data_IF_710815919414
#
_entry.id   IF_710815919414
#
_cell.length_a   1.000
_cell.length_b   1.000
_cell.length_c   1.000
_cell.angle_alpha   90.00
_cell.angle_beta   90.00
_cell.angle_gamma   90.00
#
_symmetry.space_group_name_H-M   'P 1'
#
loop_
_entity.id
_entity.type
_entity.pdbx_description
1 polymer ?
#
# COMPACT_ATOMS: atom_id res chain seq x y z
N UNK A 1 -9.17 7.56 -1.68
CA UNK A 1 -8.18 7.59 -2.23
C UNK A 1 -8.62 7.09 -3.96
N UNK A 2 -8.27 8.11 -5.17
CA UNK A 2 -8.02 7.35 -6.11
C UNK A 2 -6.73 7.36 -6.69
N UNK A 3 -6.44 6.25 -7.77
CA UNK A 3 -5.48 5.99 -8.51
C UNK A 3 -5.92 5.61 -9.58
N UNK A 4 -5.10 5.93 -10.70
CA UNK A 4 -5.46 5.77 -12.30
C UNK A 4 -3.76 5.40 -12.46
N UNK A 5 -4.03 4.35 -13.67
CA UNK A 5 -2.56 3.68 -14.08
C UNK A 5 -2.35 3.31 -15.77
N UNK A 6 -1.49 3.64 -16.04
CA UNK A 6 -1.15 2.93 -17.55
C UNK A 6 0.06 1.93 -17.70
N UNK A 7 -0.26 1.02 -18.45
CA UNK A 7 0.64 -0.17 -18.35
C UNK A 7 0.99 -0.29 -19.80
N UNK A 8 1.91 -0.03 -20.57
CA UNK A 8 2.67 -0.59 -21.56
C UNK A 8 3.78 -1.60 -21.84
N UNK A 9 4.17 -1.80 -22.69
CA UNK A 9 5.44 -3.27 -22.96
C UNK A 9 6.61 -2.46 -22.32
N UNK A 10 6.82 -1.10 -22.19
CA UNK A 10 7.98 -0.51 -21.60
C UNK A 10 8.13 0.05 -20.51
N UNK A 11 7.04 0.79 -20.10
CA UNK A 11 6.97 1.34 -19.16
C UNK A 11 5.38 1.26 -18.28
N UNK A 12 5.53 1.27 -17.19
CA UNK A 12 3.71 1.66 -16.10
C UNK A 12 3.86 2.51 -15.70
N UNK A 13 3.07 3.68 -15.82
CA UNK A 13 2.89 4.83 -14.86
C UNK A 13 1.17 4.43 -14.57
N UNK A 14 1.77 5.51 -13.09
CA UNK A 14 0.80 5.82 -11.98
C UNK A 14 0.52 6.89 -11.32
N UNK A 15 -0.70 7.44 -10.91
CA UNK A 15 -0.96 8.43 -10.38
C UNK A 15 -1.84 8.22 -9.42
N UNK A 16 -1.38 8.79 -8.39
CA UNK A 16 -2.28 8.75 -7.05
C UNK A 16 -2.53 9.60 -6.72
N UNK A 17 -4.03 9.63 -5.65
CA UNK A 17 -4.29 11.06 -4.79
C UNK A 17 -4.94 10.59 -3.18
N UNK A 18 -4.70 10.52 -2.38
CA UNK A 18 -5.01 10.34 -1.21
C UNK A 18 -5.70 11.51 -0.25
N UNK A 19 -6.52 11.51 0.29
CA UNK A 19 -7.29 12.49 1.63
C UNK A 19 -7.73 11.47 2.48
N UNK A 20 -7.56 12.48 3.64
CA UNK A 20 -8.00 11.84 4.94
C UNK A 20 -7.90 13.23 5.71
N UNK A 21 -9.13 13.05 6.66
CA UNK A 21 -9.37 14.60 7.48
C UNK A 21 -10.74 14.87 7.86
N UNK A 22 -10.58 16.33 8.63
CA UNK A 22 -11.81 17.25 8.76
C UNK A 22 -11.59 18.37 8.83
N UNK A 23 -12.22 19.49 8.91
CA UNK A 23 -12.22 20.95 8.97
C UNK A 23 -11.09 21.36 9.10
N UNK A 24 -10.66 20.93 10.43
CA UNK A 24 -9.54 21.54 10.93
C UNK A 24 -7.86 20.56 10.95
N UNK A 25 -8.11 19.66 10.48
CA UNK A 25 -6.87 18.59 10.35
C UNK A 25 -7.72 17.78 9.04
N UNK A 26 -6.46 18.19 7.89
CA UNK A 26 -6.52 17.60 6.49
C UNK A 26 -4.91 17.10 6.24
N UNK A 27 -4.72 15.65 5.93
CA UNK A 27 -3.95 14.85 5.30
C UNK A 27 -3.96 14.49 3.63
N UNK A 28 -2.82 15.47 2.56
CA UNK A 28 -3.68 15.08 1.43
C UNK A 28 -1.92 14.52 0.85
N UNK A 29 -2.67 13.46 -0.45
CA UNK A 29 -0.91 13.13 -0.55
C UNK A 29 -1.35 12.17 -1.78
N UNK A 30 -0.44 13.39 -2.98
CA UNK A 30 -0.90 13.07 -4.47
C UNK A 30 0.90 12.32 -5.01
N UNK A 31 0.77 11.67 -5.96
CA UNK A 31 1.89 10.73 -5.56
C UNK A 31 1.85 10.54 -7.82
N UNK A 32 3.41 10.29 -7.72
CA UNK A 32 3.29 9.83 -9.25
C UNK A 32 3.96 8.72 -9.50
N UNK A 33 4.09 7.08 -9.91
CA UNK A 33 4.97 5.93 -10.43
C UNK A 33 5.07 5.79 -11.30
N UNK A 34 6.36 5.18 -11.31
CA UNK A 34 7.08 4.34 -12.52
C UNK A 34 7.10 2.99 -12.29
N UNK A 35 7.13 2.49 -13.19
CA UNK A 35 7.45 1.10 -13.33
C UNK A 35 7.98 0.53 -14.44
N UNK A 36 9.31 -0.31 -14.50
CA UNK A 36 9.31 -1.30 -15.37
C UNK A 36 9.67 -2.64 -15.20
N UNK A 37 9.66 -3.60 -15.89
CA UNK A 37 10.04 -5.03 -15.95
C UNK A 37 11.66 -5.36 -17.14
N UNK A 38 12.07 -6.00 -16.54
CA UNK A 38 13.21 -6.66 -17.41
C UNK A 38 13.08 -8.23 -16.88
N UNK A 39 12.76 -8.61 -17.35
CA UNK A 39 12.28 -10.29 -17.36
C UNK A 39 12.22 -10.51 -16.07
N UNK A 40 12.95 -11.45 -15.04
CA UNK A 40 12.73 -11.55 -13.80
C UNK A 40 12.83 -10.77 -12.65
N UNK A 41 13.02 -9.40 -13.24
CA UNK A 41 13.40 -8.21 -12.41
C UNK A 41 12.76 -7.12 -12.80
N UNK A 42 11.61 -6.64 -11.85
CA UNK A 42 10.90 -5.29 -12.06
C UNK A 42 11.46 -4.42 -10.63
N UNK A 43 11.55 -2.91 -11.51
CA UNK A 43 11.78 -1.65 -10.32
C UNK A 43 10.78 -0.44 -10.40
N UNK A 44 10.66 -0.43 -9.34
CA UNK A 44 9.59 0.98 -9.35
C UNK A 44 9.91 1.90 -8.94
N UNK A 45 10.15 3.17 -8.74
CA UNK A 45 9.96 4.47 -8.58
C UNK A 45 8.48 5.22 -8.38
N UNK A 46 8.39 5.58 -7.40
CA UNK A 46 7.26 6.23 -6.99
C UNK A 46 7.85 8.27 -6.03
N UNK A 47 7.35 9.26 -6.29
CA UNK A 47 7.71 10.53 -5.56
C UNK A 47 6.07 10.83 -4.95
N UNK A 48 5.87 10.93 -3.71
CA UNK A 48 4.83 12.20 -3.52
C UNK A 48 4.71 13.08 -2.44
N UNK A 49 3.89 13.94 -2.94
CA UNK A 49 3.69 14.70 -2.27
C UNK A 49 2.74 14.87 -1.25
N UNK A 50 3.51 15.23 0.18
CA UNK A 50 2.36 15.07 1.46
C UNK A 50 2.00 16.47 2.01
N UNK A 51 1.04 16.37 1.62
CA UNK A 51 0.61 17.81 2.29
C UNK A 51 -0.13 17.69 3.83
N UNK A 52 -0.05 19.10 4.92
CA UNK A 52 -0.83 18.62 5.93
C UNK A 52 -1.55 20.05 6.35
N UNK A 53 -2.33 20.12 6.42
CA UNK A 53 -3.39 21.14 6.78
C UNK A 53 -4.13 20.95 8.20
N UNK A 54 -3.09 22.30 9.49
CA UNK A 54 -3.63 22.19 10.92
C UNK A 54 -4.06 23.24 10.81
N UNK A 55 -5.59 23.38 11.41
CA UNK A 55 -6.36 24.73 11.32
C UNK A 55 -5.89 26.34 12.04
N UNK A 56 -6.24 27.23 11.87
CA UNK A 56 -6.47 28.87 11.69
C UNK A 56 -5.00 29.40 11.85
N UNK A 57 -3.65 28.27 12.53
CA UNK A 57 -2.43 29.58 12.81
C UNK A 57 -1.53 28.68 11.72
N UNK A 58 -1.26 27.42 11.72
CA UNK A 58 -0.39 26.97 10.95
C UNK A 58 -0.43 26.78 9.67
N UNK A 59 -1.40 26.88 8.81
CA UNK A 59 -1.48 26.66 7.29
C UNK A 59 -1.06 25.70 6.82
N UNK A 60 -1.18 25.14 5.32
CA UNK A 60 -0.46 23.92 4.91
C UNK A 60 1.14 23.92 4.50
N UNK A 61 1.72 22.91 4.93
CA UNK A 61 3.06 22.31 4.79
C UNK A 61 3.04 21.17 4.14
N UNK A 62 3.76 21.05 3.66
CA UNK A 62 4.69 19.76 1.94
C UNK A 62 5.26 19.17 2.33
N UNK A 63 5.61 18.38 2.26
CA UNK A 63 6.93 17.48 1.80
C UNK A 63 6.88 16.44 1.13
N UNK A 64 7.96 16.26 0.54
CA UNK A 64 8.14 15.34 -1.09
C UNK A 64 8.67 13.66 -0.40
N UNK A 65 8.19 12.91 -0.67
CA UNK A 65 8.34 11.52 -0.12
C UNK A 65 8.35 10.44 -0.98
N UNK A 66 9.88 10.43 -1.29
CA UNK A 66 10.12 9.43 -2.06
C UNK A 66 9.89 8.05 -2.13
N UNK A 67 9.82 7.07 -2.88
CA UNK A 67 9.80 5.39 -2.53
C UNK A 67 10.49 5.04 -4.02
N UNK A 68 11.10 3.89 -3.12
CA UNK A 68 12.06 2.60 -4.58
C UNK A 68 11.16 1.41 -4.02
N UNK A 69 11.01 0.94 -5.21
CA UNK A 69 10.44 -1.13 -4.62
C UNK A 69 11.22 -2.03 -6.12
N UNK A 70 11.68 -2.71 -5.56
CA UNK A 70 12.11 -4.28 -6.44
C UNK A 70 11.66 -5.27 -6.30
N UNK A 71 11.27 -6.09 -7.46
CA UNK A 71 10.96 -7.23 -7.05
C UNK A 71 11.77 -8.45 -8.00
N UNK A 72 11.68 -9.64 -7.71
CA UNK A 72 12.56 -10.42 -8.30
C UNK A 72 11.41 -11.76 -8.59
N UNK A 73 10.95 -12.53 -9.72
CA UNK A 73 10.51 -13.37 -10.05
C UNK A 73 11.49 -14.99 -9.72
N UNK A 74 11.74 -15.43 -7.92
CA UNK A 74 12.40 -16.14 -7.69
C UNK A 74 12.03 -17.73 -8.59
N UNK A 75 11.23 -17.59 -8.84
CA UNK A 75 10.18 -19.46 -9.43
C UNK A 75 8.97 -18.43 -10.30
N UNK A 76 8.49 -19.49 -11.24
CA UNK A 76 7.31 -18.72 -11.91
C UNK A 76 6.24 -18.67 -10.89
N UNK A 77 5.91 -19.61 -9.51
CA UNK A 77 5.05 -19.24 -8.64
C UNK A 77 5.28 -18.48 -7.14
N UNK A 78 6.72 -17.94 -7.36
CA UNK A 78 7.27 -17.61 -5.69
C UNK A 78 7.88 -16.13 -6.56
N UNK A 79 7.36 -15.18 -6.47
CA UNK A 79 7.79 -13.48 -6.36
C UNK A 79 8.51 -13.05 -4.96
N UNK A 80 9.80 -12.51 -5.29
CA UNK A 80 10.38 -11.61 -3.75
C UNK A 80 10.24 -10.17 -3.99
N UNK A 81 9.47 -9.49 -2.85
CA UNK A 81 9.85 -7.97 -3.10
C UNK A 81 10.39 -7.32 -2.13
N UNK A 82 11.59 -6.35 -2.80
CA UNK A 82 11.93 -5.20 -1.28
C UNK A 82 11.33 -3.83 -1.99
N UNK A 83 10.86 -3.29 -0.95
CA UNK A 83 10.29 -1.67 -0.93
C UNK A 83 10.85 -0.63 0.41
N UNK A 84 11.25 0.34 -0.12
CA UNK A 84 11.73 0.95 1.07
C UNK A 84 10.69 2.56 1.00
N UNK A 85 9.60 3.28 1.66
CA UNK A 85 9.47 4.25 1.60
C UNK A 85 9.90 5.40 2.36
N UNK A 86 10.09 6.61 1.99
CA UNK A 86 10.77 7.73 2.53
C UNK A 86 12.60 7.54 3.09
N UNK A 87 12.63 6.58 2.21
CA UNK A 87 14.58 6.56 2.54
C UNK A 87 15.58 7.92 2.85
N UNK A 88 14.84 9.04 2.88
CA UNK A 88 15.79 10.16 3.45
C UNK A 88 15.11 11.07 4.45
N UNK A 89 14.12 9.84 4.88
CA UNK A 89 13.41 10.62 6.30
C UNK A 89 12.92 12.09 6.43
N UNK A 90 12.29 12.26 5.33
CA UNK A 90 11.76 13.95 5.28
C UNK A 90 11.34 14.30 6.44
N UNK A 91 11.52 15.67 6.92
CA UNK A 91 10.31 15.88 7.70
C UNK A 91 9.60 17.51 7.19
N UNK A 92 8.49 17.34 8.02
CA UNK A 92 7.41 18.10 7.95
C UNK A 92 7.75 19.12 8.47
N UNK A 93 8.07 20.28 8.52
CA UNK A 93 8.12 21.39 9.08
C UNK A 93 6.93 22.01 9.77
N UNK A 94 6.88 22.32 11.14
CA UNK A 94 5.55 22.90 11.30
C UNK A 94 6.18 23.50 12.64
N UNK A 95 6.06 24.40 12.44
CA UNK A 95 6.31 25.65 13.28
C UNK A 95 7.53 25.66 14.19
N UNK A 96 6.95 24.58 15.60
CA UNK A 96 7.88 24.71 16.64
C UNK A 96 8.16 22.97 16.90
N UNK A 97 7.51 22.41 16.32
CA UNK A 97 7.25 20.93 16.68
C UNK A 97 7.71 20.36 15.03
N UNK A 98 9.03 20.33 14.56
CA UNK A 98 9.25 19.70 13.13
C UNK A 98 8.96 18.11 13.14
N UNK A 99 7.49 17.43 12.67
CA UNK A 99 7.27 15.68 12.53
C UNK A 99 7.86 15.42 11.17
N UNK A 100 8.83 14.20 11.71
CA UNK A 100 9.52 13.72 11.22
C UNK A 100 8.70 12.55 10.23
N UNK A 101 8.59 12.54 9.03
CA UNK A 101 7.82 11.17 8.40
C UNK A 101 8.73 10.06 8.84
N UNK A 102 8.34 8.83 8.61
CA UNK A 102 9.98 7.68 9.10
C UNK A 102 9.41 6.90 7.99
N UNK A 103 10.47 6.31 7.85
CA UNK A 103 11.60 5.19 6.44
C UNK A 103 10.68 4.14 7.17
N UNK A 104 10.33 3.54 6.67
CA UNK A 104 9.59 2.19 6.17
C UNK A 104 10.26 1.53 5.11
N UNK A 105 11.20 0.09 6.19
CA UNK A 105 11.57 -0.86 4.92
C UNK A 105 10.66 -2.16 4.79
N UNK A 106 10.39 -2.39 3.79
CA UNK A 106 9.61 -3.85 3.50
C UNK A 106 10.51 -5.40 2.97
N UNK A 107 10.72 -6.28 3.19
CA UNK A 107 10.25 -6.97 2.55
C UNK A 107 9.46 -8.34 2.31
N UNK A 108 8.86 -8.88 0.97
CA UNK A 108 7.45 -9.59 1.56
C UNK A 108 7.97 -10.88 0.21
N UNK A 109 7.42 -12.01 -0.01
CA UNK A 109 7.20 -13.20 0.01
C UNK A 109 5.52 -13.47 -0.87
N UNK A 110 5.67 -13.43 -2.04
CA UNK A 110 4.05 -14.31 -2.79
C UNK A 110 4.44 -15.65 -3.32
N UNK A 111 3.45 -16.24 -3.22
CA UNK A 111 3.61 -17.64 -4.04
C UNK A 111 2.39 -17.81 -3.98
N UNK A 112 2.31 -18.39 -5.07
CA UNK A 112 0.89 -18.90 -6.19
C UNK A 112 1.22 -20.15 -6.75
N UNK A 113 -0.31 -20.59 -6.01
CA UNK A 113 -0.50 -22.24 -6.10
C UNK A 113 -1.48 -22.46 -6.74
N UNK A 114 -1.16 -22.95 -7.74
CA UNK A 114 -1.95 -23.97 -8.85
C UNK A 114 -2.81 -22.55 -9.44
N UNK A 115 -2.51 -21.27 -9.86
CA UNK A 115 -3.07 -20.13 -9.95
C UNK A 115 -4.64 -19.82 -9.28
N UNK A 116 -4.83 -20.35 -8.14
CA UNK A 116 -5.92 -19.93 -7.47
C UNK A 116 -5.56 -19.95 -5.82
N UNK A 117 -4.51 -19.78 -5.74
CA UNK A 117 -4.41 -19.90 -4.47
C UNK A 117 -2.41 -18.61 -4.11
N UNK A 118 -3.40 -17.78 -3.70
CA UNK A 118 -2.21 -16.92 -3.40
C UNK A 118 -1.77 -16.92 -1.89
N UNK A 119 -0.54 -17.29 -1.58
CA UNK A 119 -0.18 -16.89 -0.50
C UNK A 119 0.80 -15.63 -0.48
N UNK A 120 0.81 -14.92 0.77
CA UNK A 120 2.13 -13.69 0.94
C UNK A 120 1.86 -13.20 2.24
N UNK A 121 3.23 -13.03 2.48
CA UNK A 121 4.24 -12.63 3.62
C UNK A 121 4.82 -11.94 3.32
N UNK A 122 4.40 -10.61 4.82
CA UNK A 122 5.64 -9.46 4.48
C UNK A 122 6.23 -8.81 5.87
N UNK A 123 6.71 -8.28 5.84
CA UNK A 123 7.72 -8.07 7.14
C UNK A 123 8.17 -6.32 6.74
N UNK A 124 7.59 -5.75 7.94
CA UNK A 124 8.04 -3.91 7.35
C UNK A 124 8.48 -3.55 8.44
N UNK A 125 9.65 -2.66 9.03
CA UNK A 125 10.66 -2.04 9.41
C UNK A 125 10.52 -0.39 9.23
N UNK A 126 9.91 -0.07 10.92
CA UNK A 126 9.88 1.51 10.72
C UNK A 126 11.56 1.59 11.42
N UNK A 127 11.92 2.58 10.73
CA UNK A 127 13.08 3.66 11.91
C UNK A 127 12.91 4.02 13.25
N UNK A 128 11.32 3.88 13.27
CA UNK A 128 11.26 4.35 15.08
C UNK A 128 11.04 3.45 16.01
N UNK A 129 12.04 2.17 15.59
CA UNK A 129 11.70 0.22 16.44
C UNK A 129 10.28 0.27 16.17
N UNK A 130 8.94 0.29 15.51
CA UNK A 130 8.02 -0.69 14.80
C UNK A 130 8.38 -1.55 14.03
N UNK A 131 7.81 -2.95 14.44
CA UNK A 131 7.90 -4.17 13.30
C UNK A 131 6.51 -4.31 13.20
N UNK A 132 6.11 -4.76 11.63
CA UNK A 132 4.82 -5.60 11.61
C UNK A 132 5.34 -6.45 10.34
N UNK A 133 4.77 -7.45 10.94
CA UNK A 133 4.65 -8.41 10.10
C UNK A 133 3.34 -9.36 9.73
N UNK A 134 3.05 -9.39 8.97
CA UNK A 134 1.54 -10.01 7.87
C UNK A 134 1.92 -11.08 7.11
N UNK A 135 0.79 -11.63 7.43
CA UNK A 135 0.38 -13.12 6.59
C UNK A 135 -1.03 -13.31 6.02
N UNK A 136 -1.31 -13.35 4.83
CA UNK A 136 -2.60 -13.30 3.58
C UNK A 136 -2.42 -14.55 3.09
N UNK A 137 -3.73 -14.59 2.59
CA UNK A 137 -3.99 -15.98 1.71
C UNK A 137 -5.22 -15.17 0.69
N UNK A 138 -5.23 -15.76 -0.39
CA UNK A 138 -6.55 -15.30 -0.87
C UNK A 138 -6.89 -16.27 -2.12
N UNK A 139 -8.00 -16.55 -1.85
CA UNK A 139 -8.30 -18.04 -2.65
C UNK A 139 -9.55 -17.29 -3.73
N UNK A 140 -9.25 -17.86 -4.57
CA UNK A 140 -10.24 -17.82 -6.02
C UNK A 140 -11.41 -19.00 -5.93
N UNK A 141 -12.09 -18.36 -5.25
CA UNK A 141 -13.13 -19.52 -5.14
C UNK A 141 -13.90 -20.34 -6.43
N UNK A 142 -14.26 -18.99 -7.35
CA UNK A 142 -14.94 -19.10 -8.10
C UNK A 142 -14.23 -18.02 -9.43
N UNK A 143 -14.46 -18.12 -10.58
CA UNK A 143 -13.65 -16.96 -12.17
C UNK A 143 -13.76 -15.83 -11.70
N UNK A 144 -15.15 -15.35 -10.28
CA UNK A 144 -15.52 -13.93 -10.45
C UNK A 144 -15.47 -13.48 -8.93
N UNK A 145 -14.96 -14.19 -7.94
CA UNK A 145 -15.68 -14.18 -6.23
C UNK A 145 -13.78 -14.58 -6.62
N UNK A 146 -13.23 -13.44 -5.35
CA UNK A 146 -11.79 -14.08 -4.35
C UNK A 146 -12.23 -13.75 -2.67
N UNK A 147 -12.22 -14.69 -2.19
CA UNK A 147 -11.82 -14.80 -0.84
C UNK A 147 -10.54 -14.30 -0.21
N UNK A 148 -10.44 -13.48 1.30
CA UNK A 148 -9.19 -12.94 1.03
C UNK A 148 -9.57 -13.29 2.79
N UNK A 149 -8.43 -13.83 3.78
CA UNK A 149 -7.81 -13.75 4.84
C UNK A 149 -6.34 -13.79 5.20
N UNK A 150 -6.23 -12.80 6.04
CA UNK A 150 -4.85 -12.61 6.96
C UNK A 150 -4.73 -12.07 8.00
N UNK A 151 -3.47 -12.06 8.75
CA UNK A 151 -3.45 -11.45 10.17
C UNK A 151 -2.07 -11.02 10.00
N UNK A 152 -1.91 -9.60 10.46
CA UNK A 152 -1.26 -8.94 11.28
C UNK A 152 -0.39 -8.58 12.61
N UNK A 153 0.51 -9.08 12.68
CA UNK A 153 1.16 -8.48 14.21
C UNK A 153 2.12 -7.20 13.77
N UNK A 154 1.33 -5.97 15.01
CA UNK A 154 1.70 -5.08 15.02
C UNK A 154 1.69 -4.19 16.52
N UNK A 155 2.28 -5.11 17.91
CA UNK A 155 2.24 -4.92 19.38
C UNK A 155 0.95 -5.80 19.23
N UNK A 156 -0.32 -6.16 18.75
CA UNK A 156 -1.21 -6.63 18.74
C UNK A 156 -1.59 -7.52 17.41
N UNK A 157 -1.71 -8.63 17.29
CA UNK A 157 -2.69 -9.60 16.67
C UNK A 157 -3.79 -8.52 16.01
N UNK A 158 -3.78 -8.13 14.73
CA UNK A 158 -5.36 -7.93 14.38
C UNK A 158 -5.84 -8.80 13.05
N UNK A 159 -7.05 -9.32 12.93
CA UNK A 159 -7.31 -10.53 12.18
C UNK A 159 -7.56 -9.23 10.75
N UNK A 160 -7.90 -9.66 9.70
CA UNK A 160 -7.96 -9.78 8.36
C UNK A 160 -9.09 -10.56 7.58
N UNK A 161 -10.08 -9.76 6.77
CA UNK A 161 -10.77 -10.52 5.67
C UNK A 161 -11.54 -9.71 5.25
N UNK A 162 -11.74 -10.68 3.93
CA UNK A 162 -11.87 -9.90 2.65
C UNK A 162 -12.79 -10.57 1.77
N UNK A 163 -13.85 -9.40 0.58
CA UNK A 163 -14.40 -10.65 -0.81
C UNK A 163 -13.78 -9.85 -2.01
N UNK A 164 -13.35 -10.05 -2.90
CA UNK A 164 -13.64 -9.07 -3.78
C UNK A 164 -14.20 -9.81 -5.12
N UNK A 165 -14.89 -9.24 -6.04
CA UNK A 165 -15.81 -9.74 -6.83
C UNK A 165 -15.44 -9.07 -7.76
N UNK A 166 -15.42 -10.07 -9.30
CA UNK A 166 -15.16 -9.34 -10.45
C UNK A 166 -16.00 -9.50 -11.56
N UNK A 167 -16.63 -8.52 -12.29
CA UNK A 167 -17.23 -8.98 -13.19
C UNK A 167 -17.32 -8.22 -14.55
N UNK A 168 -16.76 -8.62 -15.38
CA UNK A 168 -16.07 -8.09 -17.00
C UNK A 168 -15.28 -7.22 -16.28
N UNK A 169 -15.45 -5.42 -16.54
CA UNK A 169 -14.18 -4.77 -16.00
C UNK A 169 -13.99 -4.12 -14.92
N UNK A 170 -15.22 -4.94 -14.18
CA UNK A 170 -15.91 -3.79 -12.43
C UNK A 170 -15.27 -4.89 -12.02
N UNK A 171 -14.36 -4.44 -10.71
CA UNK A 171 -13.91 -5.16 -9.77
C UNK A 171 -14.51 -4.60 -8.12
N UNK A 172 -14.84 -5.21 -7.51
CA UNK A 172 -15.64 -4.40 -6.24
C UNK A 172 -14.81 -5.62 -5.43
N UNK A 173 -14.32 -4.69 -4.18
CA UNK A 173 -13.20 -5.21 -3.10
C UNK A 173 -14.27 -4.97 -1.72
N UNK A 174 -14.58 -5.56 -0.46
CA UNK A 174 -14.75 -4.82 0.20
C UNK A 174 -14.00 -5.95 1.59
N UNK A 175 -13.19 -5.37 2.18
CA UNK A 175 -12.32 -5.39 3.21
C UNK A 175 -12.70 -5.12 4.42
N UNK A 176 -12.49 -5.76 5.66
CA UNK A 176 -13.10 -5.64 6.84
C UNK A 176 -11.65 -6.10 8.08
N UNK A 177 -11.49 -5.42 8.93
CA UNK A 177 -10.36 -5.61 9.71
C UNK A 177 -10.68 -5.70 11.06
N UNK A 178 -10.08 -6.45 11.97
CA UNK A 178 -11.38 -6.72 13.17
C UNK A 178 -9.45 -6.44 14.71
N UNK A 179 -9.61 -5.38 14.70
CA UNK A 179 -8.93 -4.37 15.87
C UNK A 179 -9.14 -5.14 17.32
N UNK A 180 -8.20 -5.31 17.98
CA UNK A 180 -8.88 -5.99 19.36
C UNK A 180 -9.16 -4.44 19.72
N UNK A 181 -8.37 -3.28 20.17
CA UNK A 181 -8.90 -2.40 20.87
C UNK A 181 -9.42 -1.43 19.76
N UNK A 182 -9.76 -1.07 18.64
CA UNK A 182 -10.42 -0.44 17.82
C UNK A 182 -11.40 -0.66 17.23
N UNK A 183 -11.81 -2.23 17.80
CA UNK A 183 -12.85 -2.68 16.81
C UNK A 183 -12.93 -2.55 15.39
N UNK A 184 -13.86 -3.08 14.34
CA UNK A 184 -14.07 -3.10 13.05
C UNK A 184 -13.67 -2.00 11.90
N UNK A 185 -12.87 -2.33 11.07
CA UNK A 185 -12.85 -1.19 10.47
C UNK A 185 -13.60 -1.76 8.85
N UNK A 186 -13.66 -1.23 8.25
CA UNK A 186 -14.47 -1.54 6.77
C UNK A 186 -13.61 -0.77 5.78
N UNK A 187 -13.35 -1.28 4.87
CA UNK A 187 -12.89 -0.74 3.77
C UNK A 187 -13.38 -1.15 2.09
N UNK A 188 -14.05 -0.32 1.19
CA UNK A 188 -14.59 -0.85 0.23
C UNK A 188 -13.18 0.14 -1.03
N UNK A 189 -13.55 -0.71 -2.22
CA UNK A 189 -12.45 -0.19 -3.17
C UNK A 189 -13.49 -0.84 -4.25
N UNK A 190 -13.38 0.00 -5.56
CA UNK A 190 -14.18 -0.03 -6.59
C UNK A 190 -12.82 0.20 -7.57
N UNK A 191 -12.43 -0.73 -9.12
CA UNK A 191 -11.73 -0.57 -9.98
C UNK A 191 -12.49 -0.85 -11.47
N UNK A 192 -11.89 -0.15 -12.09
CA UNK A 192 -12.47 -0.16 -13.17
C UNK A 192 -10.92 -0.41 -14.46
N UNK A 193 -11.17 -1.43 -15.15
CA UNK A 193 -10.18 -1.79 -16.39
C UNK A 193 -10.82 -1.26 -17.71
N UNK A 194 -10.08 -0.66 -18.09
CA UNK A 194 -10.28 -0.06 -19.31
C UNK A 194 -9.96 -0.39 -20.73
#
# INVERSE_FOLDING_TARGET
MLQVGYSNEYVNVGVGYSFFGYAKYQEMMAGVALARSFGRFSIGLQANYLTLYCGDDLGYKGTLIPQVGVTVDILPSLTMGVHCFNPFIQTLEVEDMPRKVPAIYSIGLDYLWQDVLHWSVQADYDVNNTYRIATGLEWQAIKRLIVKVGVYYQQQFVGCMGVAVTWDKLRLDANFELHPLLGVTCQGRIGVKI
#
